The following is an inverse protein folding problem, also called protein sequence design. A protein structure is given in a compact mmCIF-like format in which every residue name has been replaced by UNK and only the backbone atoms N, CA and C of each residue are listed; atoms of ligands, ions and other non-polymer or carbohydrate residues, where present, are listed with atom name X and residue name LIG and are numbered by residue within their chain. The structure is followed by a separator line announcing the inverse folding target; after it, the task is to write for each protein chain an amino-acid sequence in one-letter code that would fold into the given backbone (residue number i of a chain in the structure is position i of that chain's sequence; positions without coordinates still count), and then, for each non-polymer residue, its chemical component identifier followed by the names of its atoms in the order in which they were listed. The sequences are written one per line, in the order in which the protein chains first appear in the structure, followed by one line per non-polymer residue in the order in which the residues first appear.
data_IF_784525958073
#
_entry.id   IF_784525958073
#
_cell.length_a   1.000
_cell.length_b   1.000
_cell.length_c   1.000
_cell.angle_alpha   90.00
_cell.angle_beta   90.00
_cell.angle_gamma   90.00
#
_symmetry.space_group_name_H-M   'P 1'
#
loop_
_entity.id
_entity.type
_entity.pdbx_description
1 polymer ?
#
# COMPACT_ATOMS: atom_id res chain seq x y z
N UNK A 1 -6.73 -17.54 11.43
CA UNK A 1 -6.81 -19.12 11.91
C UNK A 1 -5.48 -19.60 13.06
N UNK A 2 -5.68 -20.26 13.63
CA UNK A 2 -5.01 -20.96 14.61
C UNK A 2 -4.55 -22.07 14.16
N UNK A 3 -3.11 -22.30 14.63
CA UNK A 3 -2.26 -23.65 14.21
C UNK A 3 -1.74 -23.98 15.28
N UNK A 4 -1.52 -25.40 15.99
CA UNK A 4 -0.20 -25.48 17.23
C UNK A 4 0.39 -26.72 16.34
N UNK A 5 1.97 -26.14 15.69
CA UNK A 5 2.97 -27.33 14.94
C UNK A 5 4.13 -27.24 15.85
N UNK A 6 4.57 -28.47 15.91
CA UNK A 6 5.52 -29.03 16.61
C UNK A 6 6.70 -29.13 15.79
N UNK A 7 7.92 -28.39 15.95
CA UNK A 7 8.93 -28.36 15.38
C UNK A 7 10.42 -28.61 16.30
N UNK A 8 11.27 -28.73 15.52
CA UNK A 8 12.73 -28.23 16.14
C UNK A 8 13.08 -27.48 17.10
N UNK A 9 13.43 -27.40 18.33
CA UNK A 9 13.95 -25.70 19.26
C UNK A 9 14.72 -25.66 18.29
N UNK A 10 14.13 -23.62 17.22
CA UNK A 10 15.45 -23.19 16.58
C UNK A 10 15.73 -22.22 17.61
N UNK A 11 16.90 -21.31 17.27
CA UNK A 11 17.27 -20.26 18.08
C UNK A 11 16.71 -18.49 16.86
N UNK A 12 16.86 -18.94 15.72
CA UNK A 12 16.59 -17.43 14.61
C UNK A 12 15.47 -17.55 14.55
N UNK A 13 14.52 -16.34 14.41
CA UNK A 13 13.18 -16.36 14.09
C UNK A 13 12.84 -16.25 12.35
N UNK A 14 13.96 -16.21 12.08
CA UNK A 14 14.24 -16.32 10.19
C UNK A 14 13.67 -18.13 10.11
N UNK A 15 14.21 -18.38 10.81
CA UNK A 15 14.53 -20.30 10.70
C UNK A 15 12.41 -20.88 10.56
N UNK A 16 12.65 -20.74 11.95
CA UNK A 16 11.38 -21.31 12.63
C UNK A 16 10.11 -20.55 11.46
N UNK A 17 10.11 -19.06 11.43
CA UNK A 17 8.94 -18.80 10.08
C UNK A 17 9.38 -19.44 8.61
N UNK A 18 10.51 -20.21 8.22
CA UNK A 18 10.50 -20.98 6.95
C UNK A 18 10.26 -22.20 7.12
N UNK A 19 10.50 -22.73 8.43
CA UNK A 19 9.85 -24.48 8.46
C UNK A 19 8.48 -24.16 9.19
N UNK A 20 7.90 -23.36 9.48
CA UNK A 20 6.14 -22.65 9.68
C UNK A 20 5.50 -22.46 8.76
N UNK A 21 6.03 -22.03 8.00
CA UNK A 21 5.50 -21.74 6.32
C UNK A 21 5.63 -23.11 5.51
N UNK A 22 6.41 -23.71 5.50
CA UNK A 22 6.75 -25.28 5.23
C UNK A 22 5.40 -26.33 5.62
N UNK A 23 5.13 -26.59 7.16
CA UNK A 23 4.65 -27.12 7.49
C UNK A 23 3.12 -26.81 7.73
N UNK A 24 2.92 -25.64 6.84
CA UNK A 24 1.27 -24.61 6.88
C UNK A 24 1.16 -25.10 5.30
N UNK A 25 2.47 -24.85 4.51
CA UNK A 25 1.65 -25.25 3.31
C UNK A 25 1.69 -26.78 2.71
N UNK A 26 1.84 -27.60 3.45
CA UNK A 26 1.02 -29.24 3.62
C UNK A 26 0.15 -29.50 3.54
N UNK A 27 -0.55 -28.58 4.50
CA UNK A 27 -1.64 -28.28 5.71
C UNK A 27 -2.88 -27.32 4.87
N UNK A 28 -2.22 -26.55 4.47
CA UNK A 28 -3.37 -25.58 3.79
C UNK A 28 -3.14 -24.93 2.33
N UNK A 29 -4.61 -25.48 2.00
CA UNK A 29 -4.77 -24.96 -0.27
C UNK A 29 -4.43 -23.29 0.08
N UNK A 30 -4.50 -22.82 1.11
CA UNK A 30 -4.32 -21.13 0.51
C UNK A 30 -3.17 -20.41 0.36
N UNK A 31 -3.08 -19.38 -0.53
CA UNK A 31 -1.66 -18.90 -0.36
C UNK A 31 -1.24 -17.83 0.37
N UNK A 32 -0.33 -18.78 1.11
CA UNK A 32 0.25 -18.14 2.80
C UNK A 32 0.67 -16.96 2.45
N UNK A 33 1.58 -16.50 0.62
CA UNK A 33 1.72 -14.77 0.51
C UNK A 33 0.80 -14.22 0.56
N UNK A 34 -0.20 -14.50 0.81
CA UNK A 34 -1.44 -13.40 1.24
C UNK A 34 -1.89 -13.05 2.48
N UNK A 35 -0.86 -13.95 3.44
CA UNK A 35 -1.37 -13.66 4.97
C UNK A 35 -0.13 -13.48 6.02
N UNK A 36 0.08 -12.75 6.99
CA UNK A 36 0.82 -12.42 7.93
C UNK A 36 0.82 -13.63 9.12
N UNK A 37 1.55 -13.92 9.02
CA UNK A 37 2.23 -15.30 10.06
C UNK A 37 3.26 -14.75 10.98
N UNK A 38 2.53 -14.84 12.10
CA UNK A 38 3.12 -15.08 13.40
C UNK A 38 3.05 -16.19 14.54
N UNK A 39 3.99 -16.51 15.38
CA UNK A 39 3.89 -17.23 16.42
C UNK A 39 4.44 -17.16 17.81
N UNK A 40 3.80 -17.91 18.80
CA UNK A 40 4.40 -18.01 20.02
C UNK A 40 4.62 -19.45 20.41
N UNK A 41 5.58 -19.35 21.41
CA UNK A 41 6.09 -20.69 21.66
C UNK A 41 5.25 -20.86 22.89
N UNK A 42 4.52 -22.21 23.25
CA UNK A 42 3.95 -22.82 24.08
C UNK A 42 4.82 -23.68 25.05
N UNK A 43 5.45 -24.44 24.62
CA UNK A 43 5.93 -25.32 25.45
C UNK A 43 7.42 -25.94 24.84
N UNK A 44 8.26 -26.20 25.25
CA UNK A 44 9.59 -26.99 25.09
C UNK A 44 9.58 -28.28 25.63
N UNK A 45 9.73 -29.19 24.45
CA UNK A 45 9.88 -30.36 24.70
C UNK A 45 11.26 -31.04 24.38
N UNK A 46 12.14 -31.86 25.13
CA UNK A 46 12.98 -32.29 25.26
C UNK A 46 12.56 -34.09 25.25
N UNK A 47 12.88 -34.27 23.69
CA UNK A 47 12.60 -35.70 23.43
C UNK A 47 13.96 -36.43 23.67
N UNK A 48 14.09 -37.72 23.43
CA UNK A 48 15.59 -38.11 23.46
C UNK A 48 16.27 -37.92 22.07
N UNK A 49 16.29 -37.57 21.37
CA UNK A 49 16.36 -36.97 20.08
C UNK A 49 16.38 -36.01 19.69
N UNK A 50 16.28 -34.72 20.95
CA UNK A 50 16.72 -33.58 20.43
C UNK A 50 15.58 -32.63 21.05
N UNK A 51 15.84 -31.63 21.30
CA UNK A 51 14.71 -30.23 21.70
C UNK A 51 13.76 -30.05 20.99
N UNK A 52 12.57 -29.82 21.36
CA UNK A 52 11.46 -29.56 20.23
C UNK A 52 10.35 -28.17 21.04
N UNK A 53 9.76 -27.73 20.04
CA UNK A 53 8.91 -26.53 20.80
C UNK A 53 7.26 -27.18 20.10
N UNK A 54 6.80 -26.88 20.90
CA UNK A 54 4.97 -26.50 20.28
C UNK A 54 5.10 -24.86 19.99
N UNK A 55 4.95 -24.68 18.59
CA UNK A 55 4.62 -23.18 18.32
C UNK A 55 2.98 -22.73 17.91
N UNK A 56 2.70 -22.02 18.74
CA UNK A 56 1.05 -21.69 18.01
C UNK A 56 1.30 -20.26 16.91
N UNK A 57 0.85 -20.80 16.25
CA UNK A 57 1.21 -19.63 14.86
C UNK A 57 0.02 -19.43 14.45
N UNK A 58 -0.42 -17.88 14.42
CA UNK A 58 -1.27 -17.53 14.36
C UNK A 58 -1.09 -16.63 12.20
N UNK A 59 -2.08 -16.98 11.55
CA UNK A 59 -2.25 -16.83 10.09
C UNK A 59 -3.28 -15.61 10.37
N UNK A 60 -2.94 -14.46 9.92
CA UNK A 60 -3.81 -13.46 9.39
C UNK A 60 -4.39 -12.59 8.09
N UNK A 61 -5.07 -12.94 7.14
CA UNK A 61 -5.37 -12.63 5.97
C UNK A 61 -4.43 -10.80 5.82
N UNK A 62 -3.63 -10.97 5.11
CA UNK A 62 -3.41 -8.93 4.98
C UNK A 62 -3.96 -8.05 4.46
N UNK A 63 -5.16 -9.01 3.67
CA UNK A 63 -6.50 -7.74 3.69
C UNK A 63 -6.95 -7.37 4.97
N UNK A 64 -7.42 -7.89 5.79
CA UNK A 64 -7.68 -8.13 6.55
C UNK A 64 -6.92 -6.65 7.62
N UNK A 65 -5.33 -6.95 7.51
CA UNK A 65 -4.39 -6.28 8.56
C UNK A 65 -4.36 -4.39 7.57
N UNK A 66 -4.52 -4.78 6.20
CA UNK A 66 -4.81 -3.43 6.04
C UNK A 66 -5.67 -3.20 5.82
N UNK A 67 -7.25 -3.14 5.79
CA UNK A 67 -8.18 -2.91 5.96
C UNK A 67 -8.08 -1.99 7.43
N UNK A 68 -8.08 -2.57 8.60
CA UNK A 68 -7.65 -1.99 10.19
C UNK A 68 -6.61 -0.70 9.81
N UNK A 69 -5.84 -0.81 9.04
CA UNK A 69 -4.36 -0.12 9.19
C UNK A 69 -4.87 1.35 8.45
N UNK A 70 -5.91 1.32 7.21
CA UNK A 70 -6.62 2.40 6.66
C UNK A 70 -7.59 2.92 6.78
N UNK A 71 -8.51 2.08 8.03
CA UNK A 71 -9.27 2.43 8.72
C UNK A 71 -9.13 3.63 9.74
N UNK A 72 -7.85 2.96 10.70
CA UNK A 72 -6.69 3.47 11.47
C UNK A 72 -6.60 4.91 11.07
N UNK A 73 -5.78 5.12 9.97
CA UNK A 73 -5.05 6.13 8.86
C UNK A 73 -6.33 7.72 9.01
N UNK A 74 -7.70 6.58 7.99
CA UNK A 74 -8.52 7.82 7.89
C UNK A 74 -9.56 8.29 9.21
N UNK A 75 -8.75 7.79 10.54
CA UNK A 75 -10.09 8.54 11.68
C UNK A 75 -8.98 9.09 12.56
N UNK A 76 -7.93 9.40 11.85
CA UNK A 76 -6.51 10.17 12.19
C UNK A 76 -6.05 9.37 13.99
N UNK A 77 -6.01 7.69 13.68
CA UNK A 77 -6.07 7.01 14.64
C UNK A 77 -4.29 7.09 14.34
N UNK A 78 -3.85 6.86 15.64
CA UNK A 78 -2.28 5.96 15.84
C UNK A 78 -2.48 4.90 15.84
N UNK A 79 -2.44 3.54 14.89
CA UNK A 79 -2.77 2.08 15.08
C UNK A 79 -1.25 1.40 16.17
N UNK A 80 -1.52 1.39 17.13
CA UNK A 80 -0.64 0.69 18.09
C UNK A 80 -0.47 -0.84 17.66
N UNK A 81 -1.67 -1.85 17.55
CA UNK A 81 -1.25 -3.14 17.63
C UNK A 81 -2.63 -3.48 16.55
N UNK A 82 -2.43 -4.76 15.75
CA UNK A 82 -3.81 -5.06 15.73
C UNK A 82 -3.54 -6.86 16.18
N UNK A 83 -4.36 -7.56 17.29
CA UNK A 83 -4.38 -8.56 17.87
C UNK A 83 -5.51 -9.65 17.43
N UNK A 84 -5.23 -10.77 17.48
CA UNK A 84 -6.34 -11.93 17.17
C UNK A 84 -7.22 -11.96 18.51
N UNK A 85 -8.29 -12.60 19.23
CA UNK A 85 -9.29 -12.99 19.59
C UNK A 85 -8.77 -14.11 20.84
N UNK A 86 -8.06 -15.04 19.73
CA UNK A 86 -7.14 -15.95 20.35
C UNK A 86 -5.48 -15.10 21.20
N UNK A 87 -4.99 -14.15 20.67
CA UNK A 87 -4.24 -12.90 21.41
C UNK A 87 -4.61 -12.65 22.82
N UNK A 88 -5.69 -12.35 22.64
CA UNK A 88 -6.35 -11.05 23.73
C UNK A 88 -7.04 -12.52 24.51
N UNK A 89 -6.88 -13.62 24.67
CA UNK A 89 -7.09 -14.51 25.68
C UNK A 89 -5.95 -14.94 26.63
N UNK A 90 -5.03 -14.93 25.70
CA UNK A 90 -3.25 -15.36 26.59
C UNK A 90 -3.32 -13.96 27.51
N UNK A 91 -3.67 -12.84 27.09
CA UNK A 91 -3.42 -11.66 28.10
C UNK A 91 -3.78 -11.90 29.34
N UNK A 92 -5.25 -12.83 29.33
CA UNK A 92 -5.88 -12.90 30.81
C UNK A 92 -4.88 -13.85 31.77
N UNK A 93 -3.82 -14.69 31.17
CA UNK A 93 -3.15 -15.61 31.62
C UNK A 93 -2.01 -14.88 32.21
N UNK A 94 -1.31 -14.08 30.91
CA UNK A 94 0.35 -13.24 31.10
C UNK A 94 -0.25 -12.12 32.47
N UNK A 95 -0.99 -11.10 32.48
CA UNK A 95 -1.22 -10.79 33.57
C UNK A 95 -1.95 -10.62 34.54
N UNK A 96 -2.35 -12.23 34.78
CA UNK A 96 -3.06 -12.31 35.87
C UNK A 96 -4.52 -11.57 36.15
N UNK A 97 -4.82 -12.10 34.98
CA UNK A 97 -6.19 -10.85 35.30
C UNK A 97 -7.27 -12.10 36.08
N UNK A 98 -8.15 -11.50 36.49
CA UNK A 98 -9.29 -12.31 37.44
C UNK A 98 -10.64 -12.28 36.41
N UNK A 99 -11.29 -13.07 36.21
CA UNK A 99 -12.24 -12.89 35.23
C UNK A 99 -13.53 -13.43 36.51
N UNK A 100 -14.48 -12.86 36.69
CA UNK A 100 -15.69 -13.03 37.33
C UNK A 100 -14.70 -12.94 38.66
N UNK A 101 -14.27 -12.29 39.09
CA UNK A 101 -12.97 -11.96 40.33
C UNK A 101 -12.49 -13.11 40.70
N UNK A 102 -12.41 -14.18 39.48
CA UNK A 102 -11.08 -15.44 39.79
C UNK A 102 -10.30 -15.53 38.74
N UNK A 103 -9.12 -15.93 39.56
CA UNK A 103 -7.93 -16.12 38.70
C UNK A 103 -7.75 -17.09 37.80
N UNK A 104 -7.50 -17.26 37.01
CA UNK A 104 -7.71 -19.03 35.89
C UNK A 104 -6.22 -19.78 36.10
N UNK A 105 -6.37 -20.84 36.50
CA UNK A 105 -5.09 -21.60 36.58
C UNK A 105 -4.59 -22.07 35.05
N UNK A 106 -3.60 -22.12 34.89
CA UNK A 106 -2.55 -22.43 33.73
C UNK A 106 -2.86 -23.92 33.74
N UNK A 107 -3.37 -24.47 34.88
CA UNK A 107 -3.28 -26.09 34.65
C UNK A 107 -4.87 -26.49 34.54
N UNK A 108 -5.72 -25.89 34.00
CA UNK A 108 -7.18 -25.86 33.45
C UNK A 108 -7.11 -25.52 32.21
N UNK A 109 -7.66 -26.23 31.22
CA UNK A 109 -8.24 -26.07 29.99
C UNK A 109 -9.51 -25.05 30.08
N UNK A 110 -10.21 -24.26 29.71
CA UNK A 110 -10.92 -23.07 29.78
C UNK A 110 -11.33 -22.42 28.15
N UNK A 111 -13.01 -22.90 28.18
CA UNK A 111 -13.55 -22.57 26.62
C UNK A 111 -13.82 -21.01 27.02
N UNK A 112 -13.35 -20.17 25.90
CA UNK A 112 -14.17 -19.00 25.90
C UNK A 112 -15.18 -19.03 24.75
N UNK A 113 -16.62 -18.30 24.75
CA UNK A 113 -17.78 -18.82 23.83
C UNK A 113 -18.19 -17.06 23.56
N UNK A 114 -18.23 -16.56 21.93
CA UNK A 114 -18.51 -15.67 21.62
C UNK A 114 -19.48 -15.89 21.04
N UNK A 115 -21.03 -15.12 21.91
CA UNK A 115 -22.05 -15.46 21.08
C UNK A 115 -22.30 -13.78 20.28
N UNK A 116 -21.81 -13.45 18.80
CA UNK A 116 -21.74 -12.43 18.45
C UNK A 116 -23.35 -12.46 17.75
N UNK A 117 -23.67 -11.41 17.33
CA UNK A 117 -24.50 -10.62 16.30
C UNK A 117 -25.21 -11.98 15.26
N UNK A 118 -24.15 -12.10 14.54
CA UNK A 118 -24.71 -13.06 13.09
C UNK A 118 -23.11 -14.37 13.00
N UNK A 119 -22.92 -14.59 14.76
CA UNK A 119 -21.89 -14.91 14.41
C UNK A 119 -21.78 -16.04 15.72
N UNK A 120 -20.96 -17.30 16.08
CA UNK A 120 -20.60 -17.79 16.95
C UNK A 120 -19.29 -18.32 17.11
N UNK A 121 -18.05 -17.56 18.23
CA UNK A 121 -16.48 -18.29 17.80
C UNK A 121 -16.14 -18.99 19.35
N UNK A 122 -15.47 -20.12 19.04
CA UNK A 122 -15.18 -21.29 20.70
C UNK A 122 -13.95 -21.07 20.41
N UNK A 123 -12.86 -20.22 21.38
CA UNK A 123 -12.01 -20.53 21.82
C UNK A 123 -11.11 -21.27 22.92
N UNK A 124 -10.48 -21.82 23.20
CA UNK A 124 -9.60 -22.93 24.28
C UNK A 124 -8.50 -22.67 24.49
N UNK A 125 -8.60 -22.33 25.56
CA UNK A 125 -6.80 -21.51 26.17
C UNK A 125 -6.58 -23.00 27.27
N UNK A 126 -5.63 -23.62 26.74
CA UNK A 126 -4.55 -24.92 27.64
C UNK A 126 -3.51 -24.29 27.55
N UNK A 127 -3.22 -24.82 29.37
CA UNK A 127 -1.82 -24.13 29.77
C UNK A 127 -1.52 -22.94 29.35
N UNK A 128 -2.34 -21.74 30.14
CA UNK A 128 -2.17 -20.30 29.83
C UNK A 128 -1.97 -20.00 28.46
N UNK A 129 -2.17 -20.89 27.16
CA UNK A 129 -2.01 -20.29 25.61
C UNK A 129 -3.51 -20.85 25.06
N UNK A 130 -4.21 -20.00 24.17
CA UNK A 130 -4.87 -20.53 23.47
C UNK A 130 -4.63 -21.04 22.20
N UNK A 131 -4.71 -22.17 21.97
CA UNK A 131 -4.07 -22.95 21.12
C UNK A 131 -5.60 -23.98 19.92
N UNK A 132 -6.79 -23.32 20.53
CA UNK A 132 -7.55 -23.53 19.09
C UNK A 132 -8.60 -22.84 19.34
N UNK A 133 -9.13 -22.49 17.91
CA UNK A 133 -10.67 -21.67 17.88
C UNK A 133 -10.87 -21.59 16.30
N UNK A 134 -12.41 -21.85 16.68
CA UNK A 134 -13.23 -22.16 15.79
C UNK A 134 -14.62 -21.45 15.78
N UNK A 135 -14.87 -20.74 14.26
CA UNK A 135 -15.96 -19.91 14.45
C UNK A 135 -17.09 -20.26 13.24
N UNK A 136 -17.93 -20.07 13.60
CA UNK A 136 -19.50 -19.96 12.33
C UNK A 136 -20.15 -19.21 12.66
N UNK A 137 -20.69 -18.03 11.09
CA UNK A 137 -21.82 -17.99 10.93
C UNK A 137 -23.10 -18.35 11.32
N UNK A 138 -24.15 -17.53 11.73
CA UNK A 138 -25.53 -17.70 12.53
C UNK A 138 -26.43 -17.05 11.21
N UNK A 139 -26.83 -18.36 10.04
CA UNK A 139 -27.47 -17.80 9.22
C UNK A 139 -29.06 -17.31 10.13
N UNK A 140 -29.04 -16.23 10.08
CA UNK A 140 -30.43 -15.56 10.44
C UNK A 140 -31.08 -16.09 8.83
N UNK A 141 -32.36 -16.41 8.67
CA UNK A 141 -33.07 -17.20 7.86
C UNK A 141 -33.75 -15.89 7.96
N UNK A 142 -34.04 -14.83 7.19
CA UNK A 142 -34.68 -14.08 6.86
C UNK A 142 -36.27 -14.28 5.53
N UNK A 143 -36.89 -14.52 6.25
CA UNK A 143 -38.03 -14.82 5.54
C UNK A 143 -38.06 -13.48 4.85
N UNK A 144 -37.50 -13.52 4.01
CA UNK A 144 -37.95 -12.40 2.76
C UNK A 144 -39.87 -12.74 2.87
N UNK A 145 -40.31 -11.75 3.24
CA UNK A 145 -42.14 -11.63 3.00
C UNK A 145 -41.84 -11.61 1.23
N UNK A 146 -41.61 -12.65 0.66
CA UNK A 146 -41.97 -12.08 -0.83
C UNK A 146 -43.32 -12.28 -1.11
N UNK A 147 -43.64 -11.08 -1.59
CA UNK A 147 -45.29 -10.30 -1.76
C UNK A 147 -45.82 -11.38 -3.36
N UNK A 148 -46.02 -12.88 -3.17
CA UNK A 148 -46.30 -13.40 -4.17
C UNK A 148 -47.09 -14.68 -3.29
N UNK A 149 -48.15 -15.22 -3.56
CA UNK A 149 -49.66 -16.24 -3.06
C UNK A 149 -48.63 -17.33 -2.81
N UNK A 150 -48.01 -17.91 -2.49
CA UNK A 150 -47.52 -19.52 -2.63
C UNK A 150 -48.54 -20.61 -2.46
N UNK A 151 -48.47 -21.47 -3.31
CA UNK A 151 -49.51 -22.66 -4.03
C UNK A 151 -49.97 -23.22 -2.59
N UNK A 152 -51.30 -23.32 -2.42
CA UNK A 152 -51.69 -24.01 -1.16
C UNK A 152 -51.19 -25.76 -1.25
N UNK A 153 -50.54 -26.00 -1.88
CA UNK A 153 -50.43 -27.58 -2.33
C UNK A 153 -48.59 -27.71 -2.80
N UNK A 154 -48.35 -27.90 -1.17
CA UNK A 154 -46.60 -28.34 -0.57
C UNK A 154 -46.36 -28.37 0.72
N UNK A 155 -47.89 -29.20 1.48
CA UNK A 155 -47.65 -29.75 2.36
C UNK A 155 -46.45 -31.29 2.61
N UNK A 156 -45.07 -30.85 2.72
CA UNK A 156 -44.65 -31.80 2.52
C UNK A 156 -43.47 -31.70 3.81
N UNK A 157 -43.95 -32.11 4.70
CA UNK A 157 -43.14 -32.08 6.10
C UNK A 157 -41.54 -32.31 5.29
N UNK A 158 -40.83 -31.09 5.15
CA UNK A 158 -39.56 -31.27 4.97
C UNK A 158 -38.75 -30.60 6.70
N UNK A 159 -38.78 -31.79 7.45
CA UNK A 159 -37.76 -31.75 8.57
C UNK A 159 -37.22 -30.58 9.58
N UNK A 160 -38.32 -30.07 10.03
CA UNK A 160 -37.87 -30.63 11.40
C UNK A 160 -36.07 -30.74 11.52
N UNK A 161 -35.62 -29.62 12.84
CA UNK A 161 -35.28 -29.90 13.69
C UNK A 161 -33.05 -31.01 12.98
N UNK A 162 -32.29 -29.99 12.82
CA UNK A 162 -31.46 -30.32 12.84
C UNK A 162 -30.58 -29.23 13.64
N UNK A 163 -30.56 -28.97 14.16
CA UNK A 163 -29.29 -28.58 14.99
C UNK A 163 -29.19 -26.86 15.04
N UNK A 164 -30.17 -26.16 14.67
CA UNK A 164 -29.79 -24.59 14.32
C UNK A 164 -29.46 -23.80 15.48
N UNK A 165 -29.80 -24.44 16.79
CA UNK A 165 -29.59 -23.14 18.12
C UNK A 165 -28.33 -23.07 18.40
N UNK A 166 -27.44 -21.70 19.44
CA UNK A 166 -27.00 -21.63 19.56
C UNK A 166 -26.01 -22.89 20.67
N UNK A 167 -26.85 -23.39 21.22
CA UNK A 167 -26.70 -24.54 21.93
C UNK A 167 -26.18 -25.72 21.19
N UNK A 168 -26.52 -25.97 19.82
CA UNK A 168 -26.03 -27.14 19.04
C UNK A 168 -24.57 -26.80 18.50
N UNK A 169 -24.72 -25.52 18.24
CA UNK A 169 -23.08 -25.01 17.57
C UNK A 169 -21.90 -25.44 18.34
N UNK A 170 -22.27 -24.70 19.76
CA UNK A 170 -21.48 -25.34 20.98
C UNK A 170 -21.46 -26.65 21.26
N UNK A 171 -21.94 -27.24 20.92
CA UNK A 171 -21.73 -28.91 21.40
C UNK A 171 -20.66 -29.47 20.20
N UNK A 172 -21.41 -29.12 19.29
CA UNK A 172 -20.36 -29.46 17.78
C UNK A 172 -19.34 -29.13 17.63
N UNK A 173 -18.61 -27.66 18.56
CA UNK A 173 -17.69 -27.12 18.60
C UNK A 173 -16.88 -28.04 19.85
N UNK A 174 -17.78 -28.14 20.74
CA UNK A 174 -16.55 -29.39 21.74
C UNK A 174 -16.57 -30.39 21.36
N UNK A 175 -17.58 -30.96 20.30
CA UNK A 175 -16.76 -32.56 19.63
C UNK A 175 -16.18 -32.09 18.95
N UNK A 176 -15.54 -31.52 18.18
CA UNK A 176 -14.77 -30.97 17.54
C UNK A 176 -13.25 -30.63 17.96
N UNK A 177 -13.62 -30.31 18.94
CA UNK A 177 -12.38 -30.00 20.24
C UNK A 177 -11.78 -31.30 20.37
N UNK A 178 -12.75 -32.01 21.20
CA UNK A 178 -11.91 -33.36 21.84
C UNK A 178 -11.63 -33.98 20.64
N UNK A 179 -12.27 -34.20 19.58
CA UNK A 179 -11.31 -35.15 18.62
C UNK A 179 -10.04 -34.87 18.16
N UNK A 180 -9.55 -33.44 18.35
CA UNK A 180 -8.38 -33.09 18.07
C UNK A 180 -7.49 -32.62 19.04
N UNK A 181 -8.01 -32.92 20.63
CA UNK A 181 -7.22 -32.56 21.33
C UNK A 181 -7.37 -34.39 22.43
N UNK A 182 -6.11 -34.84 21.84
CA UNK A 182 -5.64 -36.05 22.19
C UNK A 182 -5.77 -36.42 23.77
N UNK A 183 -6.18 -35.74 25.05
CA UNK A 183 -6.59 -36.17 26.10
C UNK A 183 -7.61 -34.90 27.30
N UNK A 184 -7.47 -33.69 26.71
CA UNK A 184 -7.98 -32.51 27.38
C UNK A 184 -9.70 -32.22 27.41
N UNK A 185 -10.08 -32.73 28.74
CA UNK A 185 -11.30 -31.99 28.76
C UNK A 185 -11.69 -30.70 29.13
N UNK A 186 -12.22 -29.88 28.99
CA UNK A 186 -12.90 -28.91 28.87
C UNK A 186 -13.39 -28.89 30.85
N UNK A 187 -12.42 -27.89 31.79
CA UNK A 187 -12.82 -27.68 32.94
C UNK A 187 -14.09 -26.55 33.37
N UNK A 188 -14.12 -25.86 32.47
CA UNK A 188 -15.08 -24.85 32.47
C UNK A 188 -15.50 -23.75 31.53
N UNK A 189 -16.87 -23.12 30.80
CA UNK A 189 -16.44 -22.54 29.76
C UNK A 189 -17.15 -20.78 30.00
N UNK A 190 -16.72 -20.10 29.22
CA UNK A 190 -16.87 -18.42 29.91
C UNK A 190 -17.69 -18.01 28.64
N UNK A 191 -18.80 -17.14 28.83
CA UNK A 191 -19.58 -17.04 27.64
C UNK A 191 -19.39 -15.56 27.56
N UNK A 192 -19.28 -14.68 26.45
CA UNK A 192 -19.22 -13.12 26.06
C UNK A 192 -20.14 -12.99 25.00
N UNK A 193 -20.03 -11.61 24.49
CA UNK A 193 -20.88 -11.37 23.47
C UNK A 193 -22.41 -11.01 24.21
N UNK A 194 -23.33 -11.26 23.20
CA UNK A 194 -24.70 -10.94 22.63
C UNK A 194 -25.63 -12.49 23.63
N UNK A 195 -25.17 -13.29 24.54
CA UNK A 195 -25.96 -13.93 25.28
C UNK A 195 -27.39 -13.92 25.86
N UNK A 196 -28.50 -14.69 25.42
CA UNK A 196 -30.10 -14.09 26.17
C UNK A 196 -30.14 -15.26 26.69
N UNK A 197 -30.81 -14.92 27.88
CA UNK A 197 -31.03 -15.66 29.37
C UNK A 197 -31.91 -16.78 28.90
N UNK A 198 -32.42 -17.18 27.94
CA UNK A 198 -32.90 -18.52 27.57
C UNK A 198 -31.77 -19.20 26.68
N UNK A 199 -31.12 -18.33 26.21
CA UNK A 199 -30.18 -19.33 25.67
C UNK A 199 -29.19 -19.98 26.92
N UNK A 200 -28.95 -19.11 27.79
CA UNK A 200 -28.15 -19.23 28.76
C UNK A 200 -28.96 -20.65 29.59
N UNK A 201 -30.14 -20.54 30.37
CA UNK A 201 -31.05 -21.69 30.46
C UNK A 201 -30.58 -22.95 29.60
N UNK A 202 -30.63 -22.73 28.44
CA UNK A 202 -30.14 -24.08 27.61
C UNK A 202 -29.00 -24.71 27.95
N UNK A 203 -28.35 -24.14 27.59
CA UNK A 203 -26.71 -24.34 27.73
C UNK A 203 -26.56 -24.86 29.28
N UNK A 204 -26.92 -24.30 30.35
CA UNK A 204 -26.65 -24.81 32.05
C UNK A 204 -27.71 -26.29 31.90
N UNK A 205 -28.33 -26.51 30.86
CA UNK A 205 -29.77 -27.64 31.17
C UNK A 205 -29.03 -28.72 30.03
N UNK A 206 -28.43 -28.37 29.33
CA UNK A 206 -27.57 -29.29 28.34
C UNK A 206 -25.75 -29.60 28.18
N UNK A 207 -25.44 -28.64 29.13
CA UNK A 207 -23.97 -29.10 28.99
C UNK A 207 -23.95 -29.10 30.35
N UNK A 208 -23.13 -30.20 30.73
CA UNK A 208 -22.75 -31.04 32.17
C UNK A 208 -20.95 -30.35 31.78
N UNK A 209 -21.09 -29.09 32.41
CA UNK A 209 -19.83 -28.29 32.78
C UNK A 209 -20.17 -27.24 33.03
N UNK A 210 -19.39 -26.68 33.73
CA UNK A 210 -19.24 -24.93 34.43
C UNK A 210 -19.37 -23.85 33.94
N UNK A 211 -20.26 -23.49 33.45
CA UNK A 211 -20.86 -22.42 32.47
C UNK A 211 -21.15 -20.83 33.23
N UNK A 212 -20.15 -19.60 32.69
CA UNK A 212 -20.40 -18.51 33.41
C UNK A 212 -20.86 -17.51 32.25
N UNK A 213 -21.49 -16.50 32.23
CA UNK A 213 -21.02 -15.25 31.51
C UNK A 213 -20.68 -14.66 32.13
N UNK A 214 -19.42 -13.74 31.44
CA UNK A 214 -17.88 -12.89 31.77
C UNK A 214 -18.89 -11.03 32.38
N UNK A 215 -18.69 -11.05 33.55
CA UNK A 215 -19.53 -9.73 33.78
C UNK A 215 -18.61 -8.86 34.60
N UNK A 216 -17.15 -9.11 34.97
CA UNK A 216 -16.27 -8.86 35.49
C UNK A 216 -14.84 -9.11 35.11
N UNK A 217 -13.75 -7.95 34.92
CA UNK A 217 -12.67 -8.22 34.75
C UNK A 217 -11.58 -7.64 36.09
N UNK A 218 -10.86 -8.01 36.54
CA UNK A 218 -9.75 -7.59 37.26
C UNK A 218 -8.72 -6.15 36.64
N UNK A 219 -8.73 -5.55 37.78
CA UNK A 219 -7.85 -4.22 37.34
C UNK A 219 -8.16 -3.46 36.12
N UNK A 220 -9.21 -3.35 35.96
CA UNK A 220 -10.27 -2.15 35.01
C UNK A 220 -10.70 -1.52 36.08
N UNK A 221 -10.32 -0.42 36.22
CA UNK A 221 -10.94 1.18 36.45
C UNK A 221 -11.80 2.03 35.83
N UNK A 222 -13.04 1.52 35.35
CA UNK A 222 -13.84 2.72 34.55
C UNK A 222 -14.81 3.37 35.05
N UNK A 223 -15.34 4.03 34.75
CA UNK A 223 -15.98 5.23 34.74
C UNK A 223 -17.17 4.92 34.05
N UNK A 224 -17.97 3.92 34.27
CA UNK A 224 -18.81 3.17 33.68
C UNK A 224 -19.96 3.69 33.54
N UNK A 225 -20.51 3.87 32.25
CA UNK A 225 -21.71 4.47 31.71
C UNK A 225 -22.82 3.47 32.59
N UNK A 226 -24.19 3.66 32.97
CA UNK A 226 -25.06 2.47 33.26
C UNK A 226 -25.45 1.39 32.39
N UNK A 227 -24.95 1.76 30.98
CA UNK A 227 -25.61 0.25 29.97
C UNK A 227 -23.97 -0.41 29.45
N UNK A 228 -22.67 -0.04 30.17
CA UNK A 228 -21.62 -0.81 29.94
C UNK A 228 -21.52 -2.03 30.46
N UNK A 229 -21.87 -3.37 29.62
CA UNK A 229 -21.82 -4.62 29.92
C UNK A 229 -20.64 -4.93 29.26
N UNK A 230 -19.26 -5.48 30.26
CA UNK A 230 -18.23 -6.25 29.65
C UNK A 230 -18.13 -7.13 29.23
N UNK A 231 -19.30 -8.45 29.02
CA UNK A 231 -19.83 -9.20 28.31
C UNK A 231 -19.52 -8.73 26.44
N UNK A 232 -20.04 -7.38 26.58
CA UNK A 232 -20.21 -7.27 24.95
C UNK A 232 -19.24 -6.82 24.26
N UNK A 233 -18.19 -5.78 25.09
CA UNK A 233 -16.74 -5.28 24.78
C UNK A 233 -15.43 -6.32 25.30
N UNK A 234 -15.94 -7.26 25.58
CA UNK A 234 -14.90 -8.36 26.63
C UNK A 234 -13.66 -8.44 25.85
N UNK A 235 -13.10 -8.72 24.46
CA UNK A 235 -12.25 -8.81 23.25
C UNK A 235 -11.48 -7.71 23.52
N UNK A 236 -12.22 -6.72 23.03
CA UNK A 236 -11.83 -4.59 23.77
C UNK A 236 -11.70 -3.98 24.39
N UNK A 237 -12.23 -4.56 25.47
CA UNK A 237 -11.65 -4.38 26.81
C UNK A 237 -10.10 -5.06 27.44
N UNK A 238 -9.99 -6.60 26.69
CA UNK A 238 -8.70 -7.38 26.62
C UNK A 238 -7.64 -6.80 25.90
N UNK A 239 -7.80 -6.12 25.10
CA UNK A 239 -6.93 -5.44 24.37
C UNK A 239 -6.22 -4.76 25.02
N UNK A 240 -6.53 -3.71 25.94
CA UNK A 240 -6.14 -2.32 26.57
C UNK A 240 -5.31 -2.65 27.43
N UNK A 241 -5.10 -4.44 27.84
CA UNK A 241 -4.31 -4.95 29.10
C UNK A 241 -3.34 -5.17 27.79
N UNK A 242 -3.30 -5.67 26.23
CA UNK A 242 -2.45 -6.71 26.00
C UNK A 242 -1.56 -5.67 25.60
N UNK A 243 -0.31 -6.42 25.85
CA UNK A 243 1.23 -5.33 24.96
C UNK A 243 1.78 -6.55 24.71
N UNK A 244 1.27 -6.73 23.10
CA UNK A 244 1.82 -8.22 22.41
C UNK A 244 3.30 -7.66 21.78
N UNK A 245 4.20 -8.64 21.88
CA UNK A 245 5.66 -8.69 21.33
C UNK A 245 5.12 -9.37 20.09
N UNK A 246 3.86 -9.33 19.64
CA UNK A 246 3.59 -10.15 18.42
C UNK A 246 2.29 -9.79 17.48
N UNK A 247 2.69 -8.38 16.96
CA UNK A 247 2.23 -7.54 16.33
C UNK A 247 1.85 -7.41 14.89
N UNK A 248 0.45 -7.44 14.23
CA UNK A 248 0.20 -7.96 12.98
C UNK A 248 0.37 -5.91 12.22
N UNK A 249 0.47 -5.13 13.03
CA UNK A 249 0.36 -3.99 12.34
C UNK A 249 1.54 -4.18 11.21
N UNK A 250 1.16 -3.86 9.64
CA UNK A 250 2.67 -3.24 8.75
C UNK A 250 3.41 -2.39 9.72
N UNK A 251 4.61 -2.85 10.18
CA UNK A 251 5.69 -1.68 10.36
C UNK A 251 5.73 -1.12 9.17
N UNK A 252 5.18 -0.11 8.90
CA UNK A 252 5.43 1.22 8.01
C UNK A 252 6.06 0.67 6.64
N UNK A 253 5.31 0.09 5.61
CA UNK A 253 5.83 0.27 4.77
C UNK A 253 6.13 1.82 4.30
N UNK A 254 7.23 2.19 4.38
CA UNK A 254 7.90 3.36 3.86
C UNK A 254 7.45 3.05 2.28
N UNK A 255 6.53 3.55 2.23
CA UNK A 255 5.95 3.45 0.44
C UNK A 255 7.36 4.07 0.07
N UNK A 256 8.23 3.12 0.02
CA UNK A 256 9.32 3.28 -0.61
C UNK A 256 9.24 2.17 -1.73
N UNK A 257 7.99 1.68 -2.41
CA UNK A 257 8.43 1.12 -3.80
C UNK A 257 7.40 2.01 -4.47
N UNK A 258 6.17 2.70 -4.35
CA UNK A 258 5.69 4.10 -4.92
C UNK A 258 6.25 4.64 -5.26
N UNK A 259 6.93 5.45 -4.08
CA UNK A 259 7.92 6.48 -4.67
C UNK A 259 9.36 6.08 -5.26
N UNK A 260 10.19 4.85 -5.31
CA UNK A 260 11.21 4.47 -6.53
C UNK A 260 10.43 4.44 -7.38
N UNK A 261 9.38 3.84 -7.99
CA UNK A 261 9.07 3.71 -8.89
C UNK A 261 8.08 5.23 -9.54
N UNK A 262 7.67 6.13 -8.82
CA UNK A 262 7.65 7.17 -9.14
C UNK A 262 9.03 7.86 -9.36
N UNK A 263 10.02 8.17 -8.73
CA UNK A 263 11.30 8.86 -9.27
C UNK A 263 11.67 8.08 -10.25
N UNK A 264 11.68 6.82 -10.41
CA UNK A 264 12.66 5.95 -11.78
C UNK A 264 11.52 6.46 -12.67
N UNK A 265 9.87 6.87 -12.84
CA UNK A 265 9.25 7.41 -13.66
C UNK A 265 9.62 8.67 -14.28
N UNK A 266 9.58 9.58 -12.66
CA UNK A 266 9.97 11.24 -12.82
C UNK A 266 11.04 11.03 -13.94
N UNK A 267 12.02 10.29 -13.81
CA UNK A 267 13.35 10.35 -13.87
C UNK A 267 13.39 9.90 -15.86
N UNK A 268 13.14 8.51 -16.12
CA UNK A 268 12.45 8.26 -17.28
C UNK A 268 11.69 9.21 -17.95
N UNK A 269 10.79 10.02 -17.53
CA UNK A 269 9.58 11.05 -17.81
C UNK A 269 10.31 12.31 -18.41
N UNK A 270 11.38 12.71 -17.01
CA UNK A 270 11.83 13.63 -17.56
C UNK A 270 13.64 13.13 -18.55
N UNK A 271 13.90 12.24 -18.57
CA UNK A 271 14.85 11.79 -19.76
C UNK A 271 14.15 12.07 -21.06
N UNK A 272 13.05 11.41 -21.49
CA UNK A 272 11.56 11.21 -22.45
C UNK A 272 11.87 12.46 -22.67
N UNK A 273 11.54 13.85 -22.19
CA UNK A 273 11.42 14.78 -22.63
C UNK A 273 12.46 15.29 -22.95
N UNK A 274 13.47 14.79 -22.00
CA UNK A 274 14.44 15.64 -23.05
C UNK A 274 14.80 15.01 -24.34
N UNK A 275 15.04 14.04 -24.49
CA UNK A 275 15.22 12.78 -25.32
C UNK A 275 13.75 13.58 -26.45
N UNK A 276 12.67 14.01 -26.22
CA UNK A 276 11.77 14.40 -27.26
C UNK A 276 12.09 15.67 -27.41
N UNK A 277 12.96 16.73 -26.63
CA UNK A 277 13.19 18.02 -27.58
C UNK A 277 14.37 17.69 -28.05
N UNK A 278 15.15 17.07 -27.97
CA UNK A 278 16.51 16.72 -28.59
C UNK A 278 16.01 16.03 -29.78
N UNK A 279 14.99 15.11 -30.13
CA UNK A 279 14.67 14.89 -31.33
C UNK A 279 14.02 15.72 -32.52
N UNK A 280 12.60 16.25 -30.97
CA UNK A 280 12.49 17.83 -32.01
C UNK A 280 13.59 18.74 -32.62
N UNK A 281 14.12 19.06 -31.88
CA UNK A 281 15.35 20.08 -32.39
C UNK A 281 16.18 19.19 -33.32
N UNK A 282 16.43 18.09 -33.60
CA UNK A 282 17.22 17.10 -34.80
C UNK A 282 16.14 17.75 -35.79
N UNK A 283 15.04 16.84 -35.93
CA UNK A 283 13.68 17.19 -37.25
C UNK A 283 14.01 18.39 -37.26
N UNK A 284 13.39 19.54 -36.74
CA UNK A 284 13.59 21.06 -36.94
C UNK A 284 14.91 21.59 -37.89
N UNK A 285 16.29 21.36 -36.82
CA UNK A 285 17.24 21.02 -37.74
C UNK A 285 17.38 20.50 -39.00
N UNK A 286 17.16 19.27 -39.14
CA UNK A 286 17.19 18.66 -40.83
C UNK A 286 16.03 19.60 -41.17
N UNK A 287 14.71 20.02 -41.01
CA UNK A 287 14.04 20.44 -41.82
C UNK A 287 14.52 21.77 -42.11
N UNK A 288 15.23 22.35 -41.73
CA UNK A 288 15.59 23.96 -41.63
C UNK A 288 17.31 23.48 -42.71
N UNK A 289 17.92 22.71 -42.38
CA UNK A 289 19.20 21.84 -43.70
C UNK A 289 18.73 21.46 -44.43
N UNK A 290 17.40 21.22 -44.52
CA UNK A 290 16.67 20.67 -46.06
C UNK A 290 16.27 21.60 -46.82
N UNK A 291 15.36 22.76 -45.80
CA UNK A 291 15.05 24.14 -46.78
C UNK A 291 16.08 24.96 -47.37
N UNK A 292 17.23 24.61 -46.33
CA UNK A 292 18.39 25.92 -46.71
C UNK A 292 19.16 24.90 -47.84
N UNK A 293 19.43 23.75 -48.01
CA UNK A 293 19.97 23.12 -49.26
C UNK A 293 19.30 22.71 -50.57
N UNK A 294 17.72 23.32 -50.54
CA UNK A 294 16.57 23.61 -51.05
C UNK A 294 17.13 24.76 -52.01
N UNK A 295 17.41 25.58 -50.97
CA UNK A 295 17.49 27.22 -51.24
C UNK A 295 18.75 27.56 -52.40
N UNK A 296 19.84 26.46 -51.68
CA UNK A 296 20.95 26.54 -52.36
C UNK A 296 21.23 26.31 -53.60
N UNK A 297 20.28 25.05 -53.49
CA UNK A 297 20.42 24.16 -54.79
C UNK A 297 19.05 24.77 -56.17
N UNK A 298 18.60 25.65 -55.66
CA UNK A 298 17.91 26.46 -56.97
C UNK A 298 18.50 27.79 -57.45
N UNK A 299 18.73 27.00 -58.49
CA UNK A 299 20.17 27.58 -59.35
C UNK A 299 19.60 29.82 -59.58
N UNK A 300 18.34 29.72 -59.23
CA UNK A 300 17.44 31.10 -59.58
C UNK A 300 18.23 32.05 -58.15
N UNK A 301 18.33 30.93 -57.02
CA UNK A 301 18.82 32.13 -56.12
C UNK A 301 20.19 32.10 -55.70
N UNK A 302 21.02 31.65 -56.67
CA UNK A 302 22.40 31.63 -56.33
C UNK A 302 22.76 33.04 -57.87
N UNK A 303 21.67 33.08 -58.67
CA UNK A 303 22.07 34.27 -59.83
C UNK A 303 21.69 35.24 -58.48
N UNK A 304 20.60 35.30 -57.60
CA UNK A 304 20.26 36.78 -57.04
C UNK A 304 21.16 36.79 -56.21
N UNK A 305 21.99 35.88 -55.59
CA UNK A 305 23.02 36.66 -54.51
C UNK A 305 24.34 36.19 -55.03
N UNK A 306 24.80 36.39 -56.41
CA UNK A 306 25.51 37.22 -57.37
C UNK A 306 25.17 38.46 -57.72
N UNK A 307 24.01 38.39 -57.66
CA UNK A 307 23.44 39.94 -58.15
C UNK A 307 23.57 41.15 -57.32
N UNK A 308 22.95 40.46 -55.23
CA UNK A 308 23.38 41.22 -54.65
C UNK A 308 24.54 41.24 -54.36
N UNK A 309 25.86 40.28 -54.21
CA UNK A 309 27.14 40.52 -54.47
C UNK A 309 28.06 41.61 -55.06
N UNK A 310 27.29 41.86 -56.01
CA UNK A 310 28.00 42.64 -57.40
C UNK A 310 27.38 44.11 -56.93
N UNK A 311 26.29 44.00 -56.53
CA UNK A 311 25.64 45.18 -55.98
C UNK A 311 26.50 45.94 -54.98
N UNK A 312 26.59 45.36 -54.04
CA UNK A 312 27.63 45.37 -52.41
C UNK A 312 28.45 46.05 -52.65
N UNK A 313 29.84 45.67 -53.80
CA UNK A 313 31.13 45.72 -54.12
C UNK A 313 30.83 47.21 -55.06
N UNK A 314 29.50 47.62 -56.05
CA UNK A 314 29.41 48.33 -56.55
C UNK A 314 29.00 49.92 -55.54
N UNK A 315 28.13 49.37 -54.43
CA UNK A 315 27.76 50.49 -53.41
C UNK A 315 29.40 51.19 -52.68
N UNK A 316 29.69 50.27 -52.10
CA UNK A 316 30.92 50.43 -51.53
C UNK A 316 32.54 50.92 -52.22
N UNK A 317 31.68 50.71 -53.57
CA UNK A 317 33.19 51.54 -55.12
C UNK A 317 32.34 53.30 -54.27
N UNK A 318 30.82 53.55 -54.65
CA UNK A 318 30.34 54.55 -54.84
C UNK A 318 31.16 55.51 -53.26
N UNK A 319 30.55 54.34 -52.16
CA UNK A 319 30.83 55.49 -51.25
C UNK A 319 32.39 55.83 -50.84
N UNK A 320 33.40 55.29 -51.52
CA UNK A 320 34.61 55.51 -51.82
C UNK A 320 34.81 56.57 -52.35
N UNK A 321 34.28 56.71 -53.87
CA UNK A 321 34.19 57.79 -54.66
C UNK A 321 33.58 59.03 -54.09
N UNK A 322 32.39 58.99 -53.27
CA UNK A 322 31.91 59.78 -52.61
C UNK A 322 33.10 60.99 -51.79
N UNK A 323 33.79 59.72 -50.98
CA UNK A 323 34.43 60.35 -49.74
C UNK A 323 35.73 60.90 -50.40
N UNK A 324 36.28 60.68 -51.67
CA UNK A 324 36.92 61.09 -52.39
C UNK A 324 36.53 62.49 -52.79
N UNK A 325 35.03 62.84 -53.23
CA UNK A 325 34.86 63.90 -53.91
C UNK A 325 34.70 64.96 -52.97
N UNK A 326 33.90 64.47 -51.56
CA UNK A 326 33.87 65.66 -50.75
C UNK A 326 35.38 65.95 -50.32
N UNK A 327 36.20 65.56 -49.94
CA UNK A 327 37.58 65.60 -49.63
C UNK A 327 38.22 66.47 -50.98
N UNK A 328 37.93 66.49 -51.71
CA UNK A 328 38.29 67.01 -53.09
C UNK A 328 37.63 68.72 -53.16
N UNK A 329 36.36 68.80 -52.60
CA UNK A 329 35.09 69.50 -52.47
C UNK A 329 36.36 70.74 -51.14
N UNK A 330 36.06 69.95 -50.02
CA UNK A 330 36.76 70.72 -49.09
C UNK A 330 38.08 71.53 -49.75
N UNK A 331 39.00 70.72 -50.46
CA UNK A 331 40.02 71.26 -51.12
C UNK A 331 39.88 72.58 -51.76
N UNK A 332 39.10 72.21 -52.55
CA UNK A 332 38.88 73.47 -53.55
C UNK A 332 38.44 74.45 -52.87
N UNK A 333 37.62 74.72 -51.47
CA UNK A 333 36.84 75.58 -50.83
C UNK A 333 38.22 76.26 -50.29
N UNK A 334 38.90 75.56 -49.64
CA UNK A 334 40.19 76.38 -48.50
C UNK A 334 41.18 76.83 -49.53
N UNK A 335 41.18 76.41 -50.56
CA UNK A 335 41.97 77.02 -51.81
C UNK A 335 41.68 78.18 -52.97
N UNK A 336 42.63 79.27 -52.92
CA UNK A 336 41.49 80.56 -53.66
C UNK A 336 42.39 80.41 -54.83
N UNK A 337 43.15 79.50 -55.52
CA UNK A 337 43.22 79.06 -56.93
C UNK A 337 43.56 77.79 -56.92
N UNK A 338 43.49 77.54 -57.84
CA UNK A 338 43.65 76.16 -58.85
C UNK A 338 44.86 75.54 -59.42
N UNK A 339 45.18 74.86 -58.68
CA UNK A 339 46.82 74.33 -58.86
C UNK A 339 46.61 73.00 -59.61
N UNK A 340 48.21 72.49 -60.10
CA UNK A 340 48.10 71.48 -60.94
C UNK A 340 47.63 70.10 -59.78
N UNK A 341 48.06 70.09 -58.56
CA UNK A 341 47.88 69.17 -57.72
C UNK A 341 46.18 68.46 -57.36
N UNK A 342 45.45 69.79 -57.74
CA UNK A 342 43.65 69.87 -57.53
C UNK A 342 43.65 69.37 -58.90
N UNK A 343 44.21 69.72 -60.02
CA UNK A 343 43.43 69.28 -61.32
C UNK A 343 44.21 67.59 -61.35
N UNK A 344 45.13 67.19 -61.34
CA UNK A 344 45.66 65.68 -60.79
C UNK A 344 44.61 65.08 -59.95
N UNK A 345 44.13 65.77 -58.72
CA UNK A 345 43.21 64.59 -57.95
C UNK A 345 41.56 64.59 -58.58
N UNK A 346 41.54 65.67 -59.58
CA UNK A 346 40.37 65.29 -59.97
C UNK A 346 40.12 64.27 -60.64
N UNK A 347 41.57 64.38 -61.91
CA UNK A 347 41.37 63.34 -62.61
C UNK A 347 42.17 61.97 -62.39
N UNK A 348 42.07 61.16 -60.66
CA UNK A 348 42.52 60.46 -59.64
C UNK A 348 41.42 59.89 -59.39
N UNK A 349 40.25 60.78 -59.28
CA UNK A 349 38.93 61.09 -58.73
C UNK A 349 38.13 60.52 -59.54
N UNK A 350 38.51 60.08 -61.00
CA UNK A 350 37.36 60.15 -61.76
C UNK A 350 36.53 58.75 -62.14
N UNK A 351 35.10 58.45 -62.28
CA UNK A 351 35.26 57.53 -61.89
C UNK A 351 35.09 56.75 -63.27
N UNK A 352 35.60 54.87 -63.13
CA UNK A 352 36.04 53.44 -63.90
C UNK A 352 34.96 53.94 -65.40
N UNK A 353 36.12 54.04 -66.59
CA UNK A 353 35.53 54.35 -67.79
C UNK A 353 35.11 56.43 -68.60
N UNK A 354 35.27 56.90 -67.25
CA UNK A 354 35.36 58.54 -67.51
C UNK A 354 36.11 59.03 -68.41
N UNK A 355 36.17 59.62 -69.57
CA UNK A 355 37.65 60.32 -70.64
C UNK A 355 37.06 61.88 -70.14
N UNK A 356 38.53 62.09 -69.69
CA UNK A 356 38.80 63.36 -69.92
C UNK A 356 39.44 64.02 -70.89
N UNK A 357 37.97 64.95 -72.10
CA UNK A 357 38.63 65.77 -72.98
C UNK A 357 39.14 66.55 -72.82
N UNK A 358 40.78 66.85 -73.33
CA UNK A 358 41.31 68.07 -73.38
C UNK A 358 40.87 69.17 -73.40
N UNK A 359 40.66 70.40 -73.43
CA UNK A 359 40.51 71.65 -73.53
C UNK A 359 41.79 72.01 -74.28
N UNK A 360 41.89 71.97 -75.35
CA UNK A 360 42.62 72.82 -76.11
C UNK A 360 42.16 73.66 -76.90
N UNK A 361 42.38 74.93 -76.86
CA UNK A 361 42.25 76.25 -77.56
C UNK A 361 43.13 76.39 -78.65
#
# INVERSE_FOLDING_TARGET
MIRTIKLPLLKKNPEILSMIQIELQQIISADLCKYKIAYEISNKINENNGSYANYIVYCVPLVLVNDYTDLAEKLNLKLREIETASQCINSIYKYNIAVNETILSIKETIAFINIGKNSISFLVANSGVCDFCISSEIKETYMERVAEPQPVYMYTNCYLDVDNSIVSQIIKFMRFFYSVSNTKLLNKIYIYGNCKHETMKEINTKLNIDVEIIFSLSNLIIEKPSTFEISKYFNVVLTLFSHSNINFNVAKKKIRNIYRYAIILFVIMSASLVLFGFFNSQMNMKNKISAMSTYIGDGNNNKTNIEIENLKKEKDYLEKFLLQAEKLHEMIIENDYVDSIILRKINMSKPYGTKVTSVQS
#
